data_IF_509191708680
#
_entry.id   IF_509191708680
#
_cell.length_a   1.000
_cell.length_b   1.000
_cell.length_c   1.000
_cell.angle_alpha   90.00
_cell.angle_beta   90.00
_cell.angle_gamma   90.00
#
_symmetry.space_group_name_H-M   'P 1'
#
loop_
_entity.id
_entity.type
_entity.pdbx_description
1 polymer ?
#
# COMPACT_ATOMS: atom_id res chain seq x y z
N UNK A 1 -8.94 -15.73 6.38
CA UNK A 1 -8.84 -16.65 6.37
C UNK A 1 -8.01 -17.38 4.93
N UNK A 2 -8.74 -16.53 3.71
CA UNK A 2 -8.26 -16.83 2.10
C UNK A 2 -7.31 -16.12 2.24
N UNK A 3 -6.58 -15.82 2.89
CA UNK A 3 -5.24 -15.02 2.82
C UNK A 3 -4.15 -16.43 2.79
N UNK A 4 -3.90 -17.13 3.90
CA UNK A 4 -3.22 -17.89 3.88
C UNK A 4 -2.33 -19.08 2.75
N UNK A 5 -4.25 -19.76 2.30
CA UNK A 5 -4.19 -20.27 0.94
C UNK A 5 -3.38 -19.56 0.06
N UNK A 6 -3.49 -18.49 -0.29
CA UNK A 6 -2.89 -17.85 -1.44
C UNK A 6 -1.94 -17.43 -1.62
N UNK A 7 -1.37 -17.37 -0.02
CA UNK A 7 0.05 -16.81 -0.10
C UNK A 7 0.61 -17.92 0.29
N UNK A 8 0.26 -19.19 0.54
CA UNK A 8 1.13 -20.42 0.66
C UNK A 8 1.06 -20.90 -0.82
N UNK A 9 0.43 -20.68 -1.64
CA UNK A 9 0.06 -21.71 -3.10
C UNK A 9 1.48 -20.43 -4.20
N UNK A 10 1.27 -19.05 -3.74
CA UNK A 10 1.96 -17.85 -3.87
C UNK A 10 3.64 -18.56 -4.09
N UNK A 11 4.40 -18.83 -2.73
CA UNK A 11 5.08 -18.93 -2.04
C UNK A 11 5.99 -20.74 -2.65
N UNK A 12 5.33 -21.58 -2.87
CA UNK A 12 5.34 -22.48 -3.47
C UNK A 12 5.24 -22.57 -5.10
N UNK A 13 4.62 -21.84 -5.55
CA UNK A 13 5.09 -21.31 -6.99
C UNK A 13 6.01 -20.83 -7.41
N UNK A 14 6.76 -19.97 -6.51
CA UNK A 14 7.84 -18.79 -6.35
C UNK A 14 9.05 -19.74 -6.21
N UNK A 15 9.14 -20.53 -5.16
CA UNK A 15 10.34 -21.47 -4.67
C UNK A 15 10.25 -22.23 -6.06
N UNK A 16 8.85 -22.86 -6.67
CA UNK A 16 9.66 -23.98 -8.05
C UNK A 16 10.01 -22.84 -9.18
N UNK A 17 9.52 -22.24 -9.71
CA UNK A 17 9.90 -21.28 -10.63
C UNK A 17 11.39 -20.78 -10.24
N UNK A 18 11.60 -20.16 -9.09
CA UNK A 18 12.82 -19.58 -8.95
C UNK A 18 13.94 -20.64 -8.95
N UNK A 19 13.51 -21.81 -8.18
CA UNK A 19 14.47 -23.38 -8.62
C UNK A 19 14.85 -23.93 -10.04
N UNK A 20 14.04 -23.87 -11.13
CA UNK A 20 13.57 -23.89 -12.39
C UNK A 20 15.02 -22.88 -13.21
N UNK A 21 14.57 -21.54 -12.65
CA UNK A 21 15.34 -20.55 -13.04
C UNK A 21 17.07 -20.45 -12.58
N UNK A 22 16.98 -21.56 -11.53
CA UNK A 22 18.63 -21.45 -10.94
C UNK A 22 18.97 -22.23 -11.42
N UNK A 23 18.65 -23.72 -12.37
CA UNK A 23 19.13 -25.07 -12.61
C UNK A 23 20.42 -24.59 -13.59
N UNK A 24 20.32 -23.44 -14.49
CA UNK A 24 21.27 -23.30 -15.72
C UNK A 24 22.37 -22.78 -14.76
N UNK A 25 22.19 -21.84 -13.71
CA UNK A 25 23.33 -21.29 -13.27
C UNK A 25 24.09 -22.41 -12.32
N UNK A 26 23.91 -23.45 -12.31
CA UNK A 26 24.23 -24.26 -11.29
C UNK A 26 25.86 -24.73 -12.57
N UNK A 27 25.18 -25.07 -14.00
CA UNK A 27 26.49 -25.15 -15.17
C UNK A 27 27.32 -24.06 -15.50
N UNK A 28 26.14 -22.96 -15.55
CA UNK A 28 27.02 -22.16 -16.38
C UNK A 28 27.11 -20.79 -14.98
N UNK A 29 27.89 -20.57 -14.09
CA UNK A 29 27.90 -19.64 -12.97
C UNK A 29 27.70 -18.44 -13.63
N UNK A 30 27.90 -17.56 -14.50
CA UNK A 30 27.45 -16.39 -15.15
C UNK A 30 26.09 -16.35 -14.85
N UNK A 31 25.39 -17.15 -15.65
CA UNK A 31 23.63 -17.34 -15.27
C UNK A 31 23.26 -16.96 -14.03
N UNK A 32 24.08 -17.01 -12.96
CA UNK A 32 23.87 -16.52 -11.70
C UNK A 32 23.49 -15.24 -11.52
N UNK A 33 24.17 -14.54 -12.11
CA UNK A 33 24.41 -12.91 -12.14
C UNK A 33 22.98 -12.28 -11.79
N UNK A 34 22.08 -11.79 -10.97
CA UNK A 34 20.95 -10.88 -11.37
C UNK A 34 19.80 -12.23 -10.65
N UNK A 35 20.07 -13.49 -9.73
CA UNK A 35 19.69 -14.48 -9.30
C UNK A 35 19.40 -14.00 -7.93
N UNK A 36 18.29 -13.12 -7.90
CA UNK A 36 18.06 -12.84 -5.91
C UNK A 36 16.70 -13.78 -5.30
N UNK A 37 17.17 -14.64 -4.48
CA UNK A 37 16.21 -14.75 -3.65
C UNK A 37 14.49 -14.15 -3.39
N UNK A 38 14.94 -12.89 -2.70
CA UNK A 38 13.99 -11.69 -2.56
C UNK A 38 13.32 -11.65 -3.84
N UNK A 39 13.71 -11.13 -4.91
CA UNK A 39 13.30 -10.77 -6.47
C UNK A 39 12.25 -12.27 -6.58
N UNK A 40 13.01 -13.43 -6.79
CA UNK A 40 12.66 -14.85 -7.41
C UNK A 40 11.51 -15.12 -6.24
N UNK A 41 11.36 -14.91 -5.35
CA UNK A 41 10.58 -15.92 -4.37
C UNK A 41 9.79 -14.40 -3.14
N UNK A 42 10.43 -13.77 -2.54
CA UNK A 42 9.87 -12.74 -1.45
C UNK A 42 8.56 -12.07 -2.17
N UNK A 43 9.19 -11.32 -2.98
CA UNK A 43 8.24 -10.06 -3.97
C UNK A 43 6.76 -10.83 -4.40
N UNK A 44 7.18 -12.20 -5.45
CA UNK A 44 5.80 -12.85 -5.82
C UNK A 44 5.36 -13.41 -4.87
N UNK A 45 5.60 -14.10 -3.39
CA UNK A 45 4.57 -14.10 -2.40
C UNK A 45 3.87 -13.18 -2.19
N UNK A 46 4.14 -11.77 -2.23
CA UNK A 46 4.09 -10.95 -1.12
C UNK A 46 3.10 -9.98 -1.94
N UNK A 47 3.05 -10.59 -3.67
CA UNK A 47 2.25 -10.23 -4.68
C UNK A 47 0.96 -10.57 -4.11
N UNK A 48 0.83 -11.76 -3.53
CA UNK A 48 -0.56 -12.43 -3.00
C UNK A 48 -1.34 -11.59 -1.90
N UNK A 49 -0.35 -11.02 -1.33
CA UNK A 49 -1.02 -10.06 -0.38
C UNK A 49 -1.25 -8.77 -0.60
N UNK A 50 -0.64 -8.47 -1.83
CA UNK A 50 -0.99 -7.25 -2.43
C UNK A 50 -2.49 -7.23 -2.75
N UNK A 51 -2.68 -8.16 -3.64
CA UNK A 51 -4.26 -8.76 -4.25
C UNK A 51 -5.28 -8.84 -3.33
N UNK A 52 -4.52 -9.45 -1.83
CA UNK A 52 -6.12 -9.30 -1.13
C UNK A 52 -6.28 -8.11 -0.66
N UNK A 53 -5.16 -7.01 -0.62
CA UNK A 53 -5.41 -5.77 0.28
C UNK A 53 -6.46 -5.47 -0.91
N UNK A 54 -5.55 -5.17 -1.88
CA UNK A 54 -6.65 -4.39 -3.10
C UNK A 54 -8.05 -4.87 -3.14
N UNK A 55 -8.58 -5.95 -3.36
CA UNK A 55 -9.60 -6.61 -3.58
C UNK A 55 -10.29 -6.80 -2.16
N UNK A 56 -9.78 -7.44 -1.23
CA UNK A 56 -10.73 -7.92 -0.35
C UNK A 56 -10.69 -7.42 0.79
N UNK A 57 -9.75 -6.54 1.45
CA UNK A 57 -9.37 -5.79 2.51
C UNK A 57 -10.18 -4.60 2.26
N UNK A 58 -10.92 -4.12 1.21
CA UNK A 58 -11.86 -2.51 1.72
C UNK A 58 -13.11 -2.62 2.27
N UNK A 59 -13.66 -4.05 1.80
CA UNK A 59 -14.98 -4.92 2.51
C UNK A 59 -14.80 -4.82 3.93
N UNK A 60 -13.57 -5.38 4.44
CA UNK A 60 -13.41 -5.30 5.88
C UNK A 60 -13.33 -3.68 7.25
N UNK A 61 -13.26 -2.64 5.95
CA UNK A 61 -12.59 -1.47 5.97
C UNK A 61 -14.15 -0.76 6.03
N UNK A 62 -14.61 -0.58 5.12
CA UNK A 62 -16.11 -0.44 4.85
C UNK A 62 -16.72 -0.94 5.92
N UNK A 63 -17.13 -2.37 6.27
CA UNK A 63 -18.40 -2.94 7.23
C UNK A 63 -18.14 -1.87 8.56
N UNK A 64 -16.91 -1.43 9.29
CA UNK A 64 -17.12 -0.77 10.20
C UNK A 64 -17.33 0.25 10.35
N UNK A 65 -17.61 1.00 9.52
CA UNK A 65 -18.50 2.46 9.39
C UNK A 65 -19.70 1.74 8.87
N UNK A 66 -20.05 1.36 7.86
CA UNK A 66 -21.54 0.97 7.12
C UNK A 66 -22.61 0.22 8.02
N UNK A 67 -21.77 -0.47 8.71
CA UNK A 67 -22.76 -0.97 10.32
C UNK A 67 -23.45 -0.03 10.84
N UNK A 68 -22.55 0.30 11.26
CA UNK A 68 -23.11 1.71 12.65
C UNK A 68 -24.31 2.75 11.73
N UNK A 69 -24.01 2.91 10.20
CA UNK A 69 -25.03 3.76 9.69
C UNK A 69 -26.08 2.63 9.08
N UNK A 70 -26.01 1.34 8.77
CA UNK A 70 -27.40 0.61 8.76
C UNK A 70 -27.95 0.35 10.22
N UNK A 71 -27.66 -0.01 11.20
CA UNK A 71 -27.66 -0.03 12.36
C UNK A 71 -28.97 1.35 13.56
N UNK A 72 -28.38 2.27 12.56
CA UNK A 72 -28.30 3.91 13.09
C UNK A 72 -28.01 3.94 14.97
N UNK A 73 -26.77 2.93 15.11
CA UNK A 73 -25.88 3.52 16.20
C UNK A 73 -24.90 4.97 16.18
N UNK A 74 -24.27 4.58 14.59
CA UNK A 74 -23.71 6.00 14.58
C UNK A 74 -24.49 7.56 14.76
N UNK A 75 -25.77 7.41 14.83
CA UNK A 75 -26.53 8.87 15.82
C UNK A 75 -26.48 8.45 17.25
N UNK A 76 -26.18 7.48 17.89
CA UNK A 76 -26.16 7.82 19.03
C UNK A 76 -24.67 7.54 19.47
N UNK A 77 -23.37 7.33 18.88
CA UNK A 77 -22.04 7.65 18.73
C UNK A 77 -22.11 9.11 18.58
N UNK A 78 -22.23 9.77 17.74
CA UNK A 78 -22.15 11.28 17.97
C UNK A 78 -23.18 12.06 19.03
N UNK A 79 -23.99 11.33 19.83
CA UNK A 79 -24.02 12.23 21.41
C UNK A 79 -23.15 11.54 22.34
N UNK A 80 -22.70 10.89 22.38
CA UNK A 80 -21.16 10.54 22.90
C UNK A 80 -20.69 11.79 23.55
N UNK A 81 -19.80 12.10 24.56
CA UNK A 81 -18.77 13.02 24.95
C UNK A 81 -17.85 13.07 23.99
N UNK A 82 -17.50 12.33 23.27
CA UNK A 82 -16.40 11.91 22.71
C UNK A 82 -16.05 12.51 21.07
N UNK A 83 -14.84 12.88 20.71
CA UNK A 83 -14.82 13.67 19.49
C UNK A 83 -14.84 12.55 18.51
N UNK A 84 -15.55 12.86 17.72
CA UNK A 84 -15.56 12.37 16.54
C UNK A 84 -13.87 11.78 15.74
N UNK A 85 -13.31 12.55 15.70
CA UNK A 85 -11.58 12.30 15.50
C UNK A 85 -11.10 10.96 16.26
N UNK A 86 -11.56 11.30 17.08
CA UNK A 86 -10.89 10.20 18.50
C UNK A 86 -11.98 8.73 18.21
N UNK A 87 -13.11 8.61 17.80
CA UNK A 87 -14.24 7.60 17.15
C UNK A 87 -13.68 7.51 16.06
N UNK A 88 -13.15 7.91 14.99
CA UNK A 88 -12.81 7.85 13.56
C UNK A 88 -11.03 6.78 14.05
N UNK A 89 -9.98 7.73 14.56
CA UNK A 89 -8.59 7.12 15.13
C UNK A 89 -8.87 5.57 15.39
N UNK A 90 -10.03 5.37 16.46
CA UNK A 90 -10.32 3.92 17.12
C UNK A 90 -11.04 3.25 16.12
N UNK A 91 -11.79 3.04 14.75
CA UNK A 91 -11.97 2.75 14.00
C UNK A 91 -11.28 2.50 13.24
N UNK A 92 -10.16 3.25 12.92
CA UNK A 92 -8.87 2.85 11.72
C UNK A 92 -8.14 1.93 12.32
N UNK A 93 -7.78 2.11 13.74
CA UNK A 93 -6.84 1.28 14.96
C UNK A 93 -7.10 -0.11 14.39
N UNK A 94 -8.57 -0.73 14.34
CA UNK A 94 -9.44 -1.69 14.80
C UNK A 94 -9.05 -1.99 13.45
N UNK A 95 -9.28 -1.38 12.18
CA UNK A 95 -9.06 -2.03 10.87
C UNK A 95 -7.90 -1.93 10.27
N UNK A 96 -6.47 -1.32 11.07
CA UNK A 96 -5.20 -1.83 10.88
C UNK A 96 -4.73 -2.79 11.76
N UNK A 97 -4.99 -3.28 12.78
CA UNK A 97 -5.47 -4.26 13.64
C UNK A 97 -5.62 -5.69 12.81
N UNK A 98 -6.57 -5.46 11.98
CA UNK A 98 -7.02 -6.43 11.03
C UNK A 98 -6.46 -6.75 9.79
N UNK A 99 -5.78 -5.88 9.21
CA UNK A 99 -4.69 -5.82 8.91
C UNK A 99 -3.26 -6.67 8.91
N UNK A 100 -2.80 -6.33 10.32
CA UNK A 100 -1.76 -6.93 10.62
C UNK A 100 -1.93 -8.47 10.58
N UNK A 101 -2.99 -9.21 10.84
CA UNK A 101 -4.20 -10.62 11.16
C UNK A 101 -3.44 -10.84 9.40
N UNK A 102 -4.06 -9.78 8.20
CA UNK A 102 -3.72 -10.06 6.93
C UNK A 102 -2.45 -10.71 7.02
N UNK A 103 -1.01 -10.06 7.34
CA UNK A 103 0.08 -9.63 7.20
C UNK A 103 0.10 -11.61 7.67
N UNK A 104 -0.17 -11.58 8.74
CA UNK A 104 0.62 -12.96 9.36
C UNK A 104 1.09 -13.95 7.89
N UNK A 105 -0.27 -14.72 7.31
CA UNK A 105 0.78 -15.83 7.06
C UNK A 105 1.74 -15.65 5.80
N UNK A 106 2.36 -14.27 5.44
CA UNK A 106 3.22 -13.52 4.76
C UNK A 106 4.57 -13.82 5.76
N UNK A 107 4.55 -13.13 6.86
CA UNK A 107 5.16 -13.62 8.08
C UNK A 107 5.74 -14.63 8.18
N UNK A 108 4.64 -16.03 8.61
CA UNK A 108 5.25 -17.35 8.50
C UNK A 108 5.61 -17.72 6.97
N UNK A 109 5.48 -17.44 6.27
CA UNK A 109 6.29 -18.16 4.86
C UNK A 109 7.73 -17.26 5.08
N UNK A 110 8.13 -16.26 4.87
CA UNK A 110 9.39 -15.45 5.84
C UNK A 110 9.63 -16.67 6.77
N UNK A 111 9.49 -16.73 7.78
CA UNK A 111 10.08 -17.65 8.84
C UNK A 111 10.19 -19.35 7.93
N UNK A 112 9.18 -19.81 7.52
CA UNK A 112 9.49 -20.96 6.88
C UNK A 112 10.62 -20.96 5.73
N UNK A 113 10.78 -19.88 4.91
CA UNK A 113 11.82 -19.82 4.17
C UNK A 113 12.94 -19.80 5.20
N UNK A 114 13.54 -18.92 6.07
CA UNK A 114 14.46 -18.72 6.58
C UNK A 114 15.23 -19.87 7.47
N UNK A 115 13.67 -20.54 8.08
CA UNK A 115 14.13 -21.99 8.80
C UNK A 115 14.82 -22.82 7.89
N UNK A 116 14.28 -22.91 6.01
CA UNK A 116 14.65 -23.94 5.12
C UNK A 116 15.52 -23.68 4.57
N UNK A 117 17.18 -23.09 5.01
CA UNK A 117 17.77 -22.38 4.55
C UNK A 117 17.72 -21.43 4.32
N UNK A 118 16.64 -20.51 3.53
CA UNK A 118 16.50 -19.28 2.57
C UNK A 118 17.34 -18.07 3.11
N UNK A 119 18.04 -17.24 2.39
CA UNK A 119 19.11 -16.27 2.81
C UNK A 119 17.07 -15.24 2.92
N UNK A 120 17.69 -14.25 3.29
CA UNK A 120 16.93 -13.00 4.27
C UNK A 120 18.48 -12.02 4.28
N UNK A 121 17.84 -11.20 3.32
CA UNK A 121 18.44 -9.91 4.06
C UNK A 121 17.59 -8.91 4.76
N UNK A 122 17.65 -8.73 5.84
CA UNK A 122 16.72 -7.69 6.75
C UNK A 122 16.94 -6.03 6.28
N UNK A 123 17.48 -5.76 5.87
CA UNK A 123 16.79 -4.31 5.74
C UNK A 123 16.11 -4.36 4.34
N UNK A 124 16.36 -4.77 3.30
CA UNK A 124 15.18 -5.01 2.29
C UNK A 124 14.16 -5.65 2.31
N UNK A 125 13.84 -6.78 2.88
CA UNK A 125 12.62 -7.27 3.96
C UNK A 125 11.94 -6.19 3.95
N UNK A 126 12.57 -5.87 5.45
CA UNK A 126 11.94 -4.33 6.44
C UNK A 126 11.30 -3.15 5.46
N UNK A 127 11.99 -3.00 4.18
CA UNK A 127 11.52 -1.75 3.47
C UNK A 127 10.23 -2.20 2.41
N UNK A 128 10.44 -3.64 2.43
CA UNK A 128 8.94 -4.71 1.57
C UNK A 128 7.71 -4.47 2.76
N UNK A 129 7.99 -4.84 4.12
CA UNK A 129 6.86 -4.68 4.75
C UNK A 129 6.58 -3.74 5.27
N UNK A 130 7.66 -2.67 5.12
CA UNK A 130 6.91 -1.23 5.51
C UNK A 130 6.35 -0.54 4.09
N UNK A 131 6.73 -1.17 3.25
CA UNK A 131 5.90 -0.78 1.97
C UNK A 131 4.63 -0.91 2.25
N UNK A 132 4.28 -2.22 2.48
CA UNK A 132 2.97 -3.25 2.76
C UNK A 132 2.16 -2.52 3.49
N UNK A 133 3.15 -2.11 4.61
CA UNK A 133 1.96 -1.57 5.52
C UNK A 133 1.84 0.20 5.01
N UNK A 134 2.26 0.67 4.48
CA UNK A 134 2.04 2.09 3.98
C UNK A 134 0.76 1.78 3.25
N UNK A 135 0.76 0.95 2.15
CA UNK A 135 -0.24 0.40 0.94
C UNK A 135 -1.37 0.08 2.00
N UNK A 136 -1.42 -0.78 3.05
CA UNK A 136 -2.51 -0.96 3.71
C UNK A 136 -3.49 -0.03 4.41
N UNK A 137 -2.46 0.80 5.07
CA UNK A 137 -2.90 2.63 5.24
C UNK A 137 -3.83 3.48 4.94
N UNK A 138 -3.23 3.22 3.48
CA UNK A 138 -4.04 4.55 1.95
C UNK A 138 -5.29 3.68 1.70
N UNK A 139 -5.11 1.57 1.67
CA UNK A 139 -6.34 1.35 1.44
C UNK A 139 -7.38 1.17 2.27
N UNK A 140 -7.06 1.36 3.54
CA UNK A 140 -7.72 1.94 4.31
C UNK A 140 -8.51 3.18 4.68
N UNK A 141 -7.78 3.92 4.81
CA UNK A 141 -8.07 5.20 4.21
C UNK A 141 -9.11 5.72 3.01
N UNK A 142 -8.77 4.94 1.88
CA UNK A 142 -9.77 5.02 0.80
C UNK A 142 -11.02 4.09 1.17
N UNK A 143 -11.15 3.38 1.85
CA UNK A 143 -12.33 2.56 2.44
C UNK A 143 -12.95 3.07 3.30
N UNK A 144 -12.81 4.09 4.42
CA UNK A 144 -12.84 4.74 5.12
C UNK A 144 -13.90 5.93 4.62
N UNK A 145 -12.65 6.18 3.79
CA UNK A 145 -13.51 7.65 3.27
C UNK A 145 -14.75 7.34 2.13
N UNK A 146 -15.24 6.21 1.30
CA UNK A 146 -15.78 5.90 0.47
C UNK A 146 -16.95 5.26 1.32
N UNK A 147 -16.68 4.90 2.83
CA UNK A 147 -17.81 4.49 3.50
C UNK A 147 -18.64 5.52 4.21
N UNK A 148 -17.82 6.80 4.75
CA UNK A 148 -18.16 7.68 5.22
C UNK A 148 -19.13 8.64 3.92
N UNK A 149 -18.86 8.81 2.86
CA UNK A 149 -19.48 9.33 1.65
C UNK A 149 -20.84 8.72 1.39
N UNK A 150 -20.70 7.20 0.98
CA UNK A 150 -21.50 6.46 0.59
C UNK A 150 -22.70 6.35 1.52
N UNK A 151 -24.37 6.12 0.56
CA UNK A 151 -25.35 5.77 1.36
C UNK A 151 -25.57 4.30 2.24
N UNK A 152 -24.60 3.17 1.32
CA UNK A 152 -24.83 1.66 1.44
C UNK A 152 -23.63 1.15 1.20
N UNK A 153 -23.46 0.46 2.13
CA UNK A 153 -21.79 -0.62 2.02
C UNK A 153 -21.47 -1.10 0.27
N UNK A 154 -22.64 -1.31 -0.55
CA UNK A 154 -22.16 -1.67 -1.28
C UNK A 154 -21.64 -0.57 -2.62
N UNK A 155 -22.58 0.33 -2.47
CA UNK A 155 -21.83 1.77 -2.75
C UNK A 155 -20.32 2.25 -2.51
N UNK A 156 -20.22 2.26 -1.16
CA UNK A 156 -18.85 2.53 -0.68
C UNK A 156 -18.06 1.43 -1.06
N UNK A 157 -18.41 -0.48 -1.12
CA UNK A 157 -17.71 -1.22 -1.93
C UNK A 157 -16.85 -0.83 -3.67
N UNK A 158 -18.13 -0.08 -4.18
CA UNK A 158 -17.89 -0.15 -5.80
C UNK A 158 -16.89 1.41 -6.08
N UNK A 159 -16.87 2.28 -5.14
CA UNK A 159 -16.45 3.24 -4.99
C UNK A 159 -14.67 2.89 -4.62
N UNK A 160 -14.46 2.17 -3.61
CA UNK A 160 -12.86 2.01 -2.64
C UNK A 160 -12.69 0.97 -4.34
N UNK A 161 -13.20 -0.29 -4.40
CA UNK A 161 -12.52 -1.11 -5.87
C UNK A 161 -12.48 0.21 -7.18
N UNK A 162 -13.15 0.70 -7.14
CA UNK A 162 -12.63 1.82 -8.24
C UNK A 162 -11.35 3.20 -8.18
N UNK A 163 -11.20 3.13 -6.84
CA UNK A 163 -10.10 3.71 -6.69
C UNK A 163 -8.98 2.77 -6.44
N UNK A 164 -8.77 1.64 -5.92
CA UNK A 164 -7.43 0.71 -5.41
C UNK A 164 -7.80 -0.30 -7.33
N UNK A 165 -8.76 -0.84 -7.65
CA UNK A 165 -8.57 -1.41 -8.92
C UNK A 165 -7.99 -0.51 -10.38
N UNK A 166 -8.70 0.71 -10.43
CA UNK A 166 -8.56 1.78 -11.01
C UNK A 166 -7.11 2.03 -11.01
N UNK A 167 -6.37 2.31 -10.25
CA UNK A 167 -5.18 2.22 -9.88
C UNK A 167 -4.42 1.17 -10.49
N UNK A 168 -4.83 0.04 -10.31
CA UNK A 168 -3.87 -0.81 -11.34
C UNK A 168 -4.18 -1.04 -12.76
N UNK A 169 -4.97 -0.57 -13.26
CA UNK A 169 -5.64 -0.62 -14.45
C UNK A 169 -4.69 0.96 -15.40
N UNK A 170 -4.50 1.59 -14.80
CA UNK A 170 -3.96 2.68 -15.01
C UNK A 170 -2.33 2.36 -14.90
N UNK A 171 -1.53 1.35 -13.81
CA UNK A 171 -0.59 0.68 -14.31
C UNK A 171 -0.24 -0.10 -15.81
N UNK A 172 -1.30 -0.96 -15.99
CA UNK A 172 -1.24 -1.76 -17.46
C UNK A 172 -1.24 -0.85 -18.35
N UNK A 173 -2.19 0.34 -18.33
CA UNK A 173 -1.99 1.24 -19.43
C UNK A 173 -1.04 2.06 -20.01
N UNK A 174 -0.31 2.41 -18.47
CA UNK A 174 1.25 3.35 -18.69
C UNK A 174 1.90 2.41 -19.14
N UNK A 175 2.10 0.68 -19.21
CA UNK A 175 2.70 -0.26 -20.21
C UNK A 175 2.51 0.28 -21.83
N UNK A 176 1.57 0.94 -22.33
CA UNK A 176 1.47 1.15 -23.96
C UNK A 176 2.37 2.26 -24.36
N UNK A 177 3.12 3.19 -23.58
CA UNK A 177 4.48 4.24 -24.12
C UNK A 177 3.66 5.49 -24.21
N UNK A 178 2.25 5.59 -24.01
CA UNK A 178 1.65 7.06 -24.07
C UNK A 178 2.38 8.09 -23.14
N UNK A 179 2.77 8.86 -22.88
CA UNK A 179 3.32 9.80 -22.16
C UNK A 179 2.36 10.49 -21.16
N UNK A 180 1.56 10.96 -21.29
CA UNK A 180 0.37 11.56 -20.77
C UNK A 180 -0.28 10.54 -19.31
N UNK A 181 -0.32 9.11 -19.94
CA UNK A 181 -0.82 7.99 -19.38
C UNK A 181 0.66 7.82 -18.17
N UNK A 182 1.57 7.84 -18.40
CA UNK A 182 3.20 7.39 -17.66
C UNK A 182 3.20 8.53 -16.42
N UNK A 183 2.60 9.58 -16.38
CA UNK A 183 2.75 10.66 -15.69
C UNK A 183 1.60 10.95 -14.80
N UNK A 184 0.24 10.45 -15.23
CA UNK A 184 -1.09 9.13 -14.33
C UNK A 184 -0.60 8.27 -13.25
N UNK A 185 -0.21 7.55 -14.09
CA UNK A 185 0.68 6.56 -13.33
C UNK A 185 1.54 6.95 -12.35
N UNK A 186 2.64 7.36 -12.48
CA UNK A 186 2.99 8.26 -11.01
C UNK A 186 2.30 8.83 -9.63
N UNK A 187 0.94 8.63 -9.95
CA UNK A 187 -0.46 8.92 -8.94
C UNK A 187 -0.88 7.24 -8.63
N UNK A 188 -0.77 6.18 -9.27
CA UNK A 188 -1.19 5.61 -9.47
C UNK A 188 -0.66 4.73 -7.42
N UNK A 189 -1.26 3.86 -6.73
CA UNK A 189 -1.16 3.52 -5.58
C UNK A 189 0.23 1.85 -6.14
N UNK A 190 -0.05 1.41 -7.25
CA UNK A 190 1.19 0.88 -7.28
C UNK A 190 2.28 1.14 -7.71
N UNK A 191 2.19 2.11 -8.19
CA UNK A 191 3.74 3.40 -7.98
C UNK A 191 4.08 3.66 -7.03
N UNK A 192 3.42 3.92 -6.12
CA UNK A 192 3.91 4.06 -4.48
C UNK A 192 4.11 2.86 -4.04
N UNK A 193 3.80 1.82 -4.00
CA UNK A 193 4.86 0.52 -3.70
C UNK A 193 5.85 -0.30 -4.37
N UNK A 194 5.95 0.30 -5.88
CA UNK A 194 7.24 -0.42 -6.44
C UNK A 194 8.80 -0.01 -5.94
N UNK A 195 8.33 1.10 -5.22
CA UNK A 195 10.25 1.70 -4.58
C UNK A 195 10.60 0.96 -3.50
N UNK A 196 9.24 0.32 -2.35
CA UNK A 196 9.42 -0.51 -1.86
C UNK A 196 10.07 -2.44 -1.73
N UNK A 197 9.09 -2.26 -2.91
CA UNK A 197 9.32 -3.90 -3.22
C UNK A 197 10.96 -3.81 -4.07
N UNK A 198 11.59 -2.70 -4.34
CA UNK A 198 12.60 -2.69 -4.85
C UNK A 198 14.10 -2.58 -4.06
N UNK A 199 13.57 -2.64 -2.51
CA UNK A 199 14.81 -2.23 -1.26
C UNK A 199 14.85 -0.96 -1.34
N UNK A 200 14.07 0.34 -1.92
CA UNK A 200 14.11 1.53 -2.19
C UNK A 200 13.23 2.10 -1.14
N UNK A 201 14.03 2.88 0.13
CA UNK A 201 13.49 3.85 0.92
C UNK A 201 13.02 5.18 0.63
N UNK A 202 12.18 5.72 0.05
CA UNK A 202 11.58 6.79 -0.66
C UNK A 202 11.14 7.84 -0.26
N UNK A 203 11.86 8.78 0.82
CA UNK A 203 11.50 9.62 1.70
C UNK A 203 10.31 10.49 1.18
N UNK A 204 9.90 10.88 -0.63
CA UNK A 204 9.35 11.74 -0.96
C UNK A 204 7.80 10.82 -1.29
N UNK A 205 7.98 9.47 -1.07
CA UNK A 205 6.89 8.35 -1.27
C UNK A 205 6.88 8.17 -0.06
N UNK A 206 6.88 8.29 1.11
CA UNK A 206 6.80 8.28 2.06
C UNK A 206 5.75 9.03 2.55
N UNK A 207 6.30 10.54 2.56
CA UNK A 207 5.88 11.95 3.12
C UNK A 207 4.21 11.42 2.06
N UNK A 208 4.62 11.92 0.71
CA UNK A 208 3.01 11.67 -0.13
C UNK A 208 2.50 11.06 0.30
N UNK A 209 2.43 9.70 0.59
CA UNK A 209 1.71 8.47 1.34
C UNK A 209 0.98 9.57 3.14
N UNK A 210 1.65 9.87 3.60
CA UNK A 210 1.47 10.35 4.64
C UNK A 210 0.58 11.55 4.52
N UNK A 211 0.00 12.74 3.72
CA UNK A 211 -0.17 13.43 3.23
C UNK A 211 -1.22 12.97 2.53
N UNK A 212 -1.36 12.18 1.66
CA UNK A 212 -2.42 11.42 1.46
C UNK A 212 -4.05 10.69 2.66
N UNK A 213 -3.22 10.32 3.44
CA UNK A 213 -3.66 9.63 4.42
C UNK A 213 -4.26 10.49 5.50
N UNK A 214 -3.77 11.90 5.56
CA UNK A 214 -4.18 12.68 6.37
C UNK A 214 -5.21 13.39 6.00
N UNK A 215 -4.96 13.62 4.69
CA UNK A 215 -6.36 14.04 3.55
C UNK A 215 -7.33 13.52 3.48
N UNK A 216 -7.25 12.09 3.33
CA UNK A 216 -8.37 11.20 3.76
C UNK A 216 -9.01 11.09 4.92
N UNK A 217 -8.24 11.01 6.00
CA UNK A 217 -8.78 10.88 7.57
C UNK A 217 -9.80 12.27 7.85
N UNK A 218 -9.05 13.32 7.28
CA UNK A 218 -9.53 14.52 7.21
C UNK A 218 -11.16 15.08 6.71
N UNK A 219 -11.24 14.14 5.36
CA UNK A 219 -12.08 14.05 3.84
C UNK A 219 -12.73 13.56 4.82
N UNK A 220 -12.69 12.09 5.94
CA UNK A 220 -13.95 10.93 6.78
C UNK A 220 -14.32 11.63 7.64
N UNK A 221 -13.82 12.42 8.17
CA UNK A 221 -14.13 13.31 9.61
C UNK A 221 -15.48 14.36 8.72
N UNK A 222 -15.08 14.86 7.99
CA UNK A 222 -15.79 15.81 7.33
C UNK A 222 -17.38 15.19 6.66
N UNK A 223 -16.99 14.44 6.22
CA UNK A 223 -18.35 13.60 5.64
C UNK A 223 -19.05 12.45 6.00
N UNK A 224 -18.77 12.34 7.49
CA UNK A 224 -19.15 10.99 8.29
C UNK A 224 -20.04 11.66 8.99
N UNK A 225 -20.32 13.29 9.35
CA UNK A 225 -21.46 14.00 10.01
C UNK A 225 -22.50 14.07 8.64
N UNK A 226 -23.44 13.73 9.12
CA UNK A 226 -24.74 13.31 8.69
C UNK A 226 -25.36 14.41 8.94
N UNK A 227 -25.51 15.71 9.87
CA UNK A 227 -25.74 16.84 10.16
C UNK A 227 -25.15 18.14 8.79
N UNK A 228 -24.15 18.22 8.50
CA UNK A 228 -23.67 19.12 8.18
C UNK A 228 -24.17 19.11 6.38
N UNK A 229 -24.41 20.50 6.47
CA UNK A 229 -25.01 21.12 4.58
C UNK A 229 -24.18 20.38 3.87
N UNK A 230 -24.59 20.31 2.72
CA UNK A 230 -23.20 19.85 1.41
C UNK A 230 -22.35 20.80 1.11
N UNK A 231 -22.54 22.65 1.27
CA UNK A 231 -22.21 23.48 0.72
C UNK A 231 -20.50 23.44 2.27
N UNK A 232 -20.70 23.34 2.89
CA UNK A 232 -20.09 23.46 3.86
C UNK A 232 -18.75 22.00 3.55
N UNK A 233 -19.51 21.20 3.54
CA UNK A 233 -18.87 19.83 3.24
C UNK A 233 -17.92 19.99 1.96
N UNK A 234 -18.50 20.52 0.71
CA UNK A 234 -18.13 21.20 -0.52
C UNK A 234 -16.63 22.09 -0.01
N UNK A 235 -17.29 22.85 0.47
CA UNK A 235 -15.70 23.68 0.64
C UNK A 235 -14.85 23.26 1.99
N UNK A 236 -15.03 22.90 2.50
CA UNK A 236 -14.37 21.47 3.35
C UNK A 236 -13.19 21.10 2.72
N UNK A 237 -13.89 20.22 1.35
CA UNK A 237 -13.55 19.19 0.58
C UNK A 237 -12.54 20.28 -0.43
N UNK A 238 -12.47 21.25 -0.76
CA UNK A 238 -11.80 21.99 -1.50
C UNK A 238 -10.11 22.63 -0.60
N UNK A 239 -10.41 22.99 0.86
CA UNK A 239 -9.71 23.12 1.69
C UNK A 239 -8.89 22.41 1.90
N UNK A 240 -9.22 20.61 1.92
CA UNK A 240 -8.12 19.62 2.44
C UNK A 240 -7.65 19.72 0.90
N UNK A 241 -8.14 19.46 0.14
CA UNK A 241 -7.37 19.68 -1.45
C UNK A 241 -5.99 20.48 -1.56
N UNK A 242 -6.57 22.05 -1.18
CA UNK A 242 -5.51 22.80 -1.42
C UNK A 242 -4.46 22.68 -0.31
N UNK A 243 -4.91 22.05 0.61
CA UNK A 243 -3.60 22.27 1.73
C UNK A 243 -2.78 20.76 1.38
N UNK A 244 -3.41 20.15 1.16
CA UNK A 244 -2.19 18.82 0.66
C UNK A 244 -1.66 19.07 -0.43
N UNK A 245 -2.09 20.01 -1.83
CA UNK A 245 -1.50 20.38 -2.97
C UNK A 245 -0.18 21.28 -2.12
N UNK A 246 -0.47 22.55 -1.23
CA UNK A 246 0.58 23.02 -0.92
C UNK A 246 1.44 22.17 -0.30
N UNK A 247 0.95 21.17 0.75
CA UNK A 247 2.50 20.07 1.24
C UNK A 247 2.88 19.34 0.49
N UNK A 248 2.62 18.93 -1.20
CA UNK A 248 3.02 18.26 -2.00
C UNK A 248 4.54 19.09 -2.52
N UNK A 249 4.21 20.30 -2.08
CA UNK A 249 4.99 21.22 -3.56
C UNK A 249 6.76 20.98 -2.47
N UNK A 250 6.80 21.84 -1.33
CA UNK A 250 8.17 21.35 -0.74
C UNK A 250 8.82 19.56 -0.66
N UNK A 251 7.58 19.17 -0.45
CA UNK A 251 8.25 17.58 -0.44
C UNK A 251 8.96 17.23 -1.67
N UNK A 252 8.60 17.85 -3.45
CA UNK A 252 9.26 17.52 -4.64
C UNK A 252 11.33 18.28 -3.98
N UNK A 253 11.48 18.66 -3.21
CA UNK A 253 12.88 18.82 -2.97
C UNK A 253 13.60 18.18 -1.72
N UNK A 254 12.55 17.27 -1.10
CA UNK A 254 12.97 16.02 -0.21
C UNK A 254 13.95 15.33 -1.03
N UNK A 255 14.59 14.96 -1.59
CA UNK A 255 15.77 13.61 -1.79
C UNK A 255 16.67 13.90 -0.21
N UNK A 256 16.61 12.44 -0.08
CA UNK A 256 17.24 10.92 -1.18
C UNK A 256 16.27 10.03 -0.97
N UNK A 257 16.70 9.13 -1.90
CA UNK A 257 16.37 7.98 -1.95
C UNK A 257 17.22 6.94 -0.72
N UNK A 258 17.24 6.15 0.17
CA UNK A 258 18.19 5.22 1.04
C UNK A 258 18.31 3.71 0.35
N UNK A 259 19.13 3.03 -0.63
CA UNK A 259 19.04 1.83 -0.51
C UNK A 259 19.67 1.23 0.42
N UNK A 260 18.53 0.05 0.44
CA UNK A 260 18.48 -0.76 1.96
C UNK A 260 18.84 -2.49 1.22
N UNK A 261 18.97 -2.66 -0.60
CA UNK A 261 19.27 -3.53 -1.18
C UNK A 261 20.98 -3.97 -0.52
N UNK A 262 20.73 -5.37 -0.15
CA UNK A 262 22.08 -6.26 0.08
C UNK A 262 23.22 -5.22 -0.85
N UNK A 263 23.03 -5.33 -2.35
CA UNK A 263 24.70 -5.11 -3.02
C UNK A 263 24.09 -3.36 -3.35
N UNK A 264 23.47 -2.43 -2.77
CA UNK A 264 23.43 -1.45 -3.00
C UNK A 264 22.88 -1.23 -4.76
N UNK A 265 22.03 -2.07 -5.66
CA UNK A 265 22.08 -2.33 -6.75
C UNK A 265 21.58 -0.91 -7.57
N UNK A 266 21.02 -0.43 -6.43
CA UNK A 266 20.13 1.21 -7.43
C UNK A 266 21.28 2.42 -6.74
N UNK A 267 22.29 2.32 -5.93
CA UNK A 267 23.23 3.42 -5.78
C UNK A 267 24.71 3.28 -6.49
N UNK A 268 24.67 4.37 -6.87
CA UNK A 268 26.16 4.51 -8.07
C UNK A 268 27.62 3.71 -7.08
N UNK A 269 28.52 3.31 -7.36
CA UNK A 269 29.49 2.77 -6.86
C UNK A 269 30.43 3.97 -6.12
N UNK A 270 30.75 4.49 -5.46
CA UNK A 270 31.54 5.42 -5.22
C UNK A 270 33.00 5.50 -6.37
N UNK A 271 33.33 4.49 -6.48
CA UNK A 271 34.30 4.01 -7.87
C UNK A 271 34.14 4.84 -9.28
N UNK A 272 31.90 4.71 -9.38
CA UNK A 272 32.07 5.54 -10.38
C UNK A 272 32.03 7.05 -10.32
N UNK A 273 31.04 7.55 -9.12
CA UNK A 273 31.26 8.43 -8.79
C UNK A 273 32.15 8.93 -8.96
N UNK A 274 33.67 9.07 -8.77
CA UNK A 274 34.83 9.80 -8.77
C UNK A 274 35.03 9.68 -10.28
N UNK A 275 34.84 8.82 -11.12
CA UNK A 275 34.98 9.00 -12.72
C UNK A 275 34.68 9.31 -13.47
N UNK A 276 33.37 10.16 -12.96
CA UNK A 276 32.54 11.30 -13.53
C UNK A 276 32.20 12.70 -13.22
N UNK A 277 33.63 12.87 -12.53
CA UNK A 277 33.97 13.96 -11.95
C UNK A 277 35.88 14.74 -12.68
#
# INVERSE_FOLDING_TARGET
LLTGPLVGYSFIQAISLYGEASKPALVTPQLAVGLNPFDGVIIPTYGAIYLVLTLLFPFVAIRTISTDKDSGSLRLLFQTPLRSSALLAAKTAAVLVAWLLVELPGLLVLLIWRLSGGHIFAPETLCLLFGHFLYGVIVTFISLFAAAVAESASTAALLALTCTLGSWVLDFAAGSGNSWLAKIFELSLTALLKPFEQGLLVWKVVGGIAIMTAGLFALTLLWWHPGRPLVLKLRGTATVFIFCAALFVPLRHIAPSVDLTEDQRHSFSPVVGTALQ
#
